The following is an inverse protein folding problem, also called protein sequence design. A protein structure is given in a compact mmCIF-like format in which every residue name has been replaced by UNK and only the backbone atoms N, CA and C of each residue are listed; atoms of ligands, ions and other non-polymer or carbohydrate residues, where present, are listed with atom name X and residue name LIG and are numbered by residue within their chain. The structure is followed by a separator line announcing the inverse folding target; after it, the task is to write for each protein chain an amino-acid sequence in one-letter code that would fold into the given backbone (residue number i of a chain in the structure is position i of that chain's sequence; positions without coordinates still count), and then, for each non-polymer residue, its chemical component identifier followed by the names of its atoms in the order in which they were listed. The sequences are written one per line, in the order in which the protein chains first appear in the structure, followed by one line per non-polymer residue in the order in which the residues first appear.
data_IF_878157217400
#
_entry.id   IF_878157217400
#
_cell.length_a   1.000
_cell.length_b   1.000
_cell.length_c   1.000
_cell.angle_alpha   90.00
_cell.angle_beta   90.00
_cell.angle_gamma   90.00
#
_symmetry.space_group_name_H-M   'P 1'
#
loop_
_entity.id
_entity.type
_entity.pdbx_description
1 polymer ?
#
# COMPACT_ATOMS: atom_id res chain seq x y z
N UNK A 1 -49.32 33.07 28.29
CA UNK A 1 -48.23 33.91 27.63
C UNK A 1 -47.55 34.41 28.89
N UNK A 2 -46.16 34.00 28.54
CA UNK A 2 -44.69 34.29 29.66
C UNK A 2 -44.73 33.05 30.88
N UNK A 3 -43.81 32.15 31.12
CA UNK A 3 -41.99 32.94 31.23
C UNK A 3 -41.41 32.13 31.39
N UNK A 4 -40.66 32.23 30.41
CA UNK A 4 -38.93 31.35 30.70
C UNK A 4 -38.83 29.93 31.04
N UNK A 5 -37.97 29.27 30.00
CA UNK A 5 -36.82 28.56 30.49
C UNK A 5 -35.48 27.93 29.54
N UNK A 6 -34.49 28.78 30.20
CA UNK A 6 -32.95 28.02 29.45
C UNK A 6 -32.88 27.46 28.45
N UNK A 7 -31.83 28.49 27.38
CA UNK A 7 -30.66 27.71 26.75
C UNK A 7 -30.22 26.21 27.26
N UNK A 8 -30.32 25.17 27.06
CA UNK A 8 -29.04 24.06 26.99
C UNK A 8 -28.70 23.81 25.61
N UNK A 9 -27.96 24.15 24.94
CA UNK A 9 -27.02 23.93 23.91
C UNK A 9 -26.55 22.75 24.62
N UNK A 10 -26.57 21.59 23.87
CA UNK A 10 -26.21 20.17 24.02
C UNK A 10 -25.30 20.09 22.93
N UNK A 11 -24.09 20.71 22.91
CA UNK A 11 -23.05 20.41 22.27
C UNK A 11 -22.43 18.88 22.24
N UNK A 12 -23.38 18.65 21.08
CA UNK A 12 -22.38 17.46 20.53
C UNK A 12 -21.04 17.46 20.17
N UNK A 13 -20.11 17.03 20.90
CA UNK A 13 -18.84 17.08 20.29
C UNK A 13 -18.81 16.50 18.93
N UNK A 14 -18.54 16.76 18.01
CA UNK A 14 -18.35 16.05 16.31
C UNK A 14 -16.92 15.36 16.88
N UNK A 15 -16.64 14.05 17.53
CA UNK A 15 -15.56 13.33 17.21
C UNK A 15 -14.79 13.05 15.89
N UNK A 16 -14.49 14.28 15.37
CA UNK A 16 -13.53 14.28 14.35
C UNK A 16 -12.05 13.36 14.55
N UNK A 17 -11.50 12.18 14.30
CA UNK A 17 -10.08 11.91 14.95
C UNK A 17 -10.28 10.46 14.67
N UNK A 18 -10.53 9.59 13.34
CA UNK A 18 -9.92 8.38 13.35
C UNK A 18 -10.33 7.80 12.02
N UNK A 19 -10.34 8.24 10.58
CA UNK A 19 -10.36 7.81 9.14
C UNK A 19 -8.98 7.79 8.59
N UNK A 20 -7.75 7.65 9.46
CA UNK A 20 -7.29 7.86 8.57
C UNK A 20 -5.94 6.70 8.39
N UNK A 21 -6.35 5.59 9.16
CA UNK A 21 -5.78 4.31 9.00
C UNK A 21 -6.66 3.45 7.99
N UNK A 22 -6.99 3.41 7.62
CA UNK A 22 -8.31 2.49 6.80
C UNK A 22 -7.68 2.88 5.09
N UNK A 23 -7.30 4.15 5.11
CA UNK A 23 -6.89 4.24 3.51
C UNK A 23 -5.24 3.51 2.99
N UNK A 24 -4.29 3.51 4.66
CA UNK A 24 -3.48 2.79 4.02
C UNK A 24 -3.65 1.13 3.84
N UNK A 25 -3.95 0.60 4.36
CA UNK A 25 -4.36 -0.59 4.35
C UNK A 25 -5.34 -1.38 3.03
N UNK A 26 -5.53 -0.17 2.28
CA UNK A 26 -6.15 -0.40 0.73
C UNK A 26 -5.53 -0.84 0.26
N UNK A 27 -4.68 -0.37 0.07
CA UNK A 27 -3.67 -0.83 -1.01
C UNK A 27 -1.78 -1.48 -0.67
N UNK A 28 -2.37 -1.65 0.69
CA UNK A 28 -1.38 -3.08 0.82
C UNK A 28 -1.90 -4.58 0.76
N UNK A 29 -0.88 -5.13 0.58
CA UNK A 29 -0.95 -6.79 0.60
C UNK A 29 -1.26 -7.40 1.74
N UNK A 30 -0.44 -6.85 2.72
CA UNK A 30 -0.64 -7.29 4.43
C UNK A 30 0.65 -8.44 4.08
N UNK A 31 1.25 -8.58 3.68
CA UNK A 31 2.18 -9.38 3.97
C UNK A 31 3.58 -8.34 3.70
N UNK A 32 4.49 -8.17 5.15
CA UNK A 32 5.04 -7.10 5.52
C UNK A 32 6.47 -7.34 4.45
N UNK A 33 6.97 -8.16 4.19
CA UNK A 33 8.24 -8.43 2.96
C UNK A 33 7.49 -8.00 1.72
N UNK A 34 6.49 -8.23 1.38
CA UNK A 34 5.67 -7.90 0.05
C UNK A 34 5.99 -6.82 0.21
N UNK A 35 5.31 -5.88 1.19
CA UNK A 35 5.19 -4.54 1.00
C UNK A 35 6.02 -3.51 1.35
N UNK A 36 6.92 -3.75 1.96
CA UNK A 36 8.02 -3.28 1.83
C UNK A 36 9.04 -3.25 0.22
N UNK A 37 8.93 -4.70 -0.39
CA UNK A 37 9.19 -4.31 -2.03
C UNK A 37 8.68 -3.43 -2.73
N UNK A 38 7.27 -3.91 -2.28
CA UNK A 38 6.62 -2.76 -4.11
C UNK A 38 7.13 -1.24 -3.64
N UNK A 39 7.49 -1.16 -2.03
CA UNK A 39 7.21 0.37 -1.40
C UNK A 39 8.76 0.89 -1.86
N UNK A 40 9.36 0.06 -2.11
CA UNK A 40 10.85 0.13 -2.08
C UNK A 40 11.00 0.42 -3.98
N UNK A 41 10.55 -0.47 -4.86
CA UNK A 41 10.44 -0.92 -5.98
C UNK A 41 10.21 0.77 -6.53
N UNK A 42 8.71 1.10 -6.20
CA UNK A 42 8.14 2.34 -6.27
C UNK A 42 8.93 3.63 -6.73
N UNK A 43 9.79 3.54 -5.17
CA UNK A 43 10.34 4.27 -4.35
C UNK A 43 12.02 4.67 -6.02
N UNK A 44 12.26 3.32 -6.23
CA UNK A 44 13.10 3.49 -6.84
C UNK A 44 12.76 3.35 -8.99
N UNK A 45 11.64 2.81 -9.16
CA UNK A 45 11.41 3.68 -10.61
C UNK A 45 11.05 5.19 -10.27
N UNK A 46 10.67 5.84 -9.43
CA UNK A 46 10.63 7.30 -9.07
C UNK A 46 11.52 7.88 -9.40
N UNK A 47 12.65 7.71 -8.46
CA UNK A 47 14.02 8.44 -8.45
C UNK A 47 15.07 8.19 -9.19
N UNK A 48 15.04 6.66 -9.80
CA UNK A 48 16.53 6.28 -10.27
C UNK A 48 15.99 5.74 -12.00
N UNK A 49 15.17 5.34 -12.21
CA UNK A 49 14.74 5.38 -13.49
C UNK A 49 14.48 6.08 -14.72
N UNK A 50 14.63 6.31 -15.82
CA UNK A 50 14.72 7.48 -16.55
C UNK A 50 13.25 7.61 -17.09
N UNK A 51 12.16 8.70 -16.96
CA UNK A 51 11.07 9.13 -17.31
C UNK A 51 10.40 8.41 -18.26
N UNK A 52 11.05 8.01 -19.64
CA UNK A 52 10.43 7.24 -20.75
C UNK A 52 9.87 6.09 -20.18
N UNK A 53 10.82 5.19 -19.44
CA UNK A 53 10.69 4.19 -18.97
C UNK A 53 9.42 3.56 -17.54
N UNK A 54 9.63 4.81 -16.47
CA UNK A 54 8.76 4.13 -15.38
C UNK A 54 7.84 3.99 -15.84
N UNK A 55 6.58 4.55 -16.58
CA UNK A 55 5.47 4.00 -16.94
C UNK A 55 5.18 2.24 -17.28
N UNK A 56 5.99 1.81 -18.00
CA UNK A 56 6.16 0.28 -17.93
C UNK A 56 6.43 -0.15 -16.63
N UNK A 57 7.51 -0.17 -15.77
CA UNK A 57 7.62 -0.99 -14.28
C UNK A 57 6.48 -0.58 -13.51
N UNK A 58 6.16 0.84 -13.40
CA UNK A 58 4.94 0.95 -12.51
C UNK A 58 3.53 0.22 -12.66
N UNK A 59 3.77 -0.23 -14.48
CA UNK A 59 2.40 -0.72 -15.11
C UNK A 59 2.64 -2.56 -14.17
N UNK A 60 4.09 -2.56 -14.58
CA UNK A 60 4.47 -4.22 -14.15
C UNK A 60 4.40 -4.33 -12.86
N UNK A 61 4.56 -3.85 -11.66
CA UNK A 61 4.58 -3.62 -10.15
C UNK A 61 3.23 -3.47 -9.48
N UNK A 62 2.50 -2.71 -10.41
CA UNK A 62 0.96 -2.47 -10.19
C UNK A 62 0.45 -4.22 -10.46
N UNK A 63 0.49 -4.58 -11.37
CA UNK A 63 -0.05 -5.81 -11.75
C UNK A 63 0.17 -7.10 -10.98
N UNK A 64 1.41 -6.74 -10.49
CA UNK A 64 2.45 -8.08 -9.26
C UNK A 64 1.68 -7.44 -7.86
N UNK A 65 1.32 -6.32 -6.85
CA UNK A 65 0.48 -6.13 -6.14
C UNK A 65 -0.93 -7.05 -6.38
N UNK A 66 -1.41 -6.52 -7.37
CA UNK A 66 -2.88 -7.04 -7.91
C UNK A 66 -2.50 -8.69 -7.42
N UNK A 67 -2.14 -9.52 -8.29
CA UNK A 67 -1.77 -10.91 -8.08
C UNK A 67 -1.73 -11.20 -6.66
N UNK A 68 -0.75 -10.42 -5.63
CA UNK A 68 -0.10 -10.83 -4.68
C UNK A 68 -1.33 -10.82 -3.42
N UNK A 69 -1.96 -9.62 -3.58
CA UNK A 69 -3.55 -9.49 -3.53
C UNK A 69 -4.52 -10.42 -3.47
N UNK A 70 -4.77 -10.84 -4.22
CA UNK A 70 -5.55 -11.99 -5.36
C UNK A 70 -4.77 -13.06 -4.11
N UNK A 71 -3.75 -13.46 -4.00
CA UNK A 71 -3.20 -14.62 -3.18
C UNK A 71 -3.24 -14.62 -1.49
N UNK A 72 -3.31 -13.30 -1.19
CA UNK A 72 -3.44 -12.76 0.34
C UNK A 72 -4.66 -13.18 0.92
N UNK A 73 -5.62 -13.30 -0.41
CA UNK A 73 -7.09 -13.24 0.52
C UNK A 73 -7.92 -15.28 0.76
N UNK A 74 -6.83 -15.62 -0.26
CA UNK A 74 -7.10 -16.93 -0.14
C UNK A 74 -6.07 -17.64 1.34
N UNK A 75 -6.68 -18.54 1.90
CA UNK A 75 -6.01 -18.43 3.26
C UNK A 75 -4.88 -19.76 2.98
N UNK A 76 -4.99 -20.82 1.90
CA UNK A 76 -3.84 -21.78 1.96
C UNK A 76 -2.57 -20.81 0.77
N UNK A 77 -2.94 -19.86 -0.13
CA UNK A 77 -1.64 -19.57 -1.03
C UNK A 77 -0.99 -18.47 -0.05
N UNK A 78 -2.05 -17.66 0.85
CA UNK A 78 -1.58 -16.67 1.97
C UNK A 78 -0.16 -17.50 2.86
N UNK A 79 -0.41 -18.55 2.91
CA UNK A 79 0.78 -19.15 3.67
C UNK A 79 2.08 -18.91 2.99
N UNK A 80 2.02 -19.11 1.78
CA UNK A 80 3.45 -19.50 0.73
C UNK A 80 4.01 -18.27 0.41
N UNK A 81 2.68 -17.11 0.47
CA UNK A 81 3.18 -15.70 -0.13
C UNK A 81 4.32 -15.11 0.28
N UNK A 82 4.63 -15.09 1.40
CA UNK A 82 6.15 -14.62 2.00
C UNK A 82 7.44 -15.48 0.94
N UNK A 83 7.25 -16.59 0.47
CA UNK A 83 8.27 -16.92 -0.16
C UNK A 83 8.13 -16.91 -1.08
N UNK A 84 6.77 -16.91 -1.76
CA UNK A 84 6.41 -16.36 -3.42
C UNK A 84 6.99 -14.69 -3.59
N UNK A 85 6.97 -13.96 -2.15
CA UNK A 85 7.57 -12.21 -2.74
C UNK A 85 8.58 -12.18 -2.55
N UNK A 86 9.47 -12.99 -1.54
CA UNK A 86 10.76 -12.75 -1.78
C UNK A 86 11.41 -13.23 -2.88
N UNK A 87 11.47 -14.56 -3.64
CA UNK A 87 11.73 -15.34 -4.78
C UNK A 87 11.57 -14.37 -6.18
N UNK A 88 10.13 -13.48 -6.22
CA UNK A 88 10.26 -12.98 -7.25
C UNK A 88 10.55 -11.59 -7.24
N UNK A 89 11.17 -10.89 -5.77
CA UNK A 89 11.39 -9.88 -5.63
C UNK A 89 12.92 -9.69 -5.40
N UNK A 90 13.92 -11.22 -5.47
CA UNK A 90 14.74 -10.97 -6.28
C UNK A 90 15.15 -11.16 -7.56
N UNK A 91 14.20 -11.72 -8.20
CA UNK A 91 14.42 -11.24 -9.76
C UNK A 91 13.84 -10.32 -10.08
N UNK A 92 13.49 -9.54 -9.43
CA UNK A 92 12.97 -7.98 -9.95
C UNK A 92 13.94 -7.57 -9.57
N UNK A 93 14.80 -7.24 -8.49
CA UNK A 93 15.90 -6.71 -8.19
C UNK A 93 17.34 -6.51 -9.49
N UNK A 94 17.30 -7.55 -9.53
CA UNK A 94 18.30 -8.18 -10.47
C UNK A 94 18.09 -7.43 -12.02
N UNK A 95 16.66 -7.38 -12.39
CA UNK A 95 15.98 -7.01 -13.79
C UNK A 95 16.42 -5.41 -13.14
N UNK A 96 16.12 -4.65 -11.90
CA UNK A 96 16.60 -3.17 -11.54
C UNK A 96 17.83 -2.80 -10.99
N UNK A 97 18.91 -3.85 -11.50
CA UNK A 97 20.23 -2.96 -10.77
C UNK A 97 20.72 -2.62 -11.90
N UNK A 98 20.42 -2.48 -13.50
CA UNK A 98 21.07 -1.34 -13.93
C UNK A 98 20.57 -0.03 -14.38
N UNK A 99 19.88 0.09 -13.37
CA UNK A 99 19.02 1.41 -13.12
C UNK A 99 19.49 2.28 -11.73
N UNK A 100 20.44 1.41 -11.14
CA UNK A 100 21.03 1.59 -9.76
C UNK A 100 19.86 1.22 -8.60
N UNK A 101 18.86 0.53 -8.76
CA UNK A 101 18.36 0.05 -7.73
C UNK A 101 18.62 -0.69 -7.21
N UNK A 102 18.65 -0.65 -5.43
CA UNK A 102 19.02 -1.53 -4.47
C UNK A 102 17.97 -1.32 -3.24
N UNK A 103 17.45 -2.86 -3.40
CA UNK A 103 16.31 -2.88 -2.14
C UNK A 103 16.10 -4.00 -1.97
#
# INVERSE_FOLDING_TARGET
MRITTRLLATLVLVGAGATASLAQGANEIGVPSCDRFITDYEACITTKVPEAQRGAFSQQITQLRGTWRELARDGQARQQLDSVCTAQSAQLRQVMAPYGCSF
#
